data_IF_097302611700
#
_entry.id   IF_097302611700
#
_cell.length_a   1.000
_cell.length_b   1.000
_cell.length_c   1.000
_cell.angle_alpha   90.00
_cell.angle_beta   90.00
_cell.angle_gamma   90.00
#
_symmetry.space_group_name_H-M   'P 1'
#
loop_
_entity.id
_entity.type
_entity.pdbx_description
1 polymer ?
#
# COMPACT_ATOMS: atom_id res chain seq x y z
N UNK A 1 27.10 -26.13 -17.26
CA UNK A 1 27.62 -24.62 -17.02
C UNK A 1 25.26 -25.40 -16.57
N UNK A 2 24.87 -24.79 -15.58
CA UNK A 2 24.43 -24.50 -15.28
C UNK A 2 23.80 -22.89 -14.76
N UNK A 3 23.06 -22.33 -15.12
CA UNK A 3 22.99 -20.81 -15.44
C UNK A 3 21.87 -20.51 -13.78
N UNK A 4 23.12 -20.13 -13.08
CA UNK A 4 22.29 -19.37 -11.90
C UNK A 4 22.09 -17.97 -12.30
N UNK A 5 20.62 -18.04 -12.42
CA UNK A 5 19.70 -17.13 -12.57
C UNK A 5 20.00 -16.52 -11.00
N UNK A 6 20.88 -15.41 -11.02
CA UNK A 6 21.12 -14.76 -9.52
C UNK A 6 19.64 -13.20 -9.76
N UNK A 7 18.52 -13.63 -9.78
CA UNK A 7 17.62 -12.81 -9.52
C UNK A 7 17.99 -11.72 -8.30
N UNK A 8 18.56 -10.51 -8.54
CA UNK A 8 18.76 -9.44 -7.59
C UNK A 8 17.45 -9.21 -6.77
N UNK A 9 17.59 -8.19 -5.72
CA UNK A 9 16.16 -8.02 -5.06
C UNK A 9 15.62 -7.61 -6.25
N UNK A 10 14.55 -8.21 -6.72
CA UNK A 10 13.19 -7.28 -7.19
C UNK A 10 12.36 -7.03 -6.08
N UNK A 11 11.95 -6.00 -6.00
CA UNK A 11 11.23 -5.79 -4.66
C UNK A 11 9.64 -6.82 -5.16
N UNK A 12 9.90 -7.52 -4.21
CA UNK A 12 8.98 -8.92 -4.32
C UNK A 12 7.83 -9.06 -4.02
N UNK A 13 7.34 -8.31 -4.52
CA UNK A 13 5.69 -8.28 -4.21
C UNK A 13 4.99 -9.11 -3.47
N UNK A 14 4.70 -9.10 -2.23
CA UNK A 14 4.75 -10.33 -0.93
C UNK A 14 3.04 -11.32 -1.87
N UNK A 15 3.98 -12.65 -1.98
CA UNK A 15 2.83 -13.76 -2.72
C UNK A 15 1.69 -14.01 -1.73
N UNK A 16 1.33 -13.42 -0.66
CA UNK A 16 0.26 -14.00 0.21
C UNK A 16 -0.34 -12.52 0.78
N UNK A 17 -1.57 -12.92 1.45
CA UNK A 17 -1.87 -11.40 2.04
C UNK A 17 -1.26 -11.37 3.32
N UNK A 18 -0.49 -12.75 3.90
CA UNK A 18 -0.26 -12.27 5.47
C UNK A 18 1.39 -11.20 5.42
N UNK A 19 1.92 -11.89 4.39
CA UNK A 19 2.95 -11.07 4.44
C UNK A 19 2.71 -9.80 3.59
N UNK A 20 2.09 -9.46 2.58
CA UNK A 20 1.51 -7.99 2.50
C UNK A 20 1.12 -7.36 3.53
N UNK A 21 0.61 -7.80 4.68
CA UNK A 21 0.45 -7.09 6.13
C UNK A 21 1.48 -6.91 6.60
N UNK A 22 2.45 -7.24 7.08
CA UNK A 22 3.86 -7.35 7.77
C UNK A 22 4.48 -6.42 6.54
N UNK A 23 4.92 -6.51 5.63
CA UNK A 23 5.77 -5.08 4.71
C UNK A 23 4.80 -3.75 4.86
N UNK A 24 3.19 -3.69 4.95
CA UNK A 24 3.00 -2.59 5.00
C UNK A 24 2.80 -2.00 6.15
N UNK A 25 2.68 -2.95 7.55
CA UNK A 25 3.07 -2.80 9.05
C UNK A 25 4.42 -1.70 9.22
N UNK A 26 5.54 -2.41 8.43
CA UNK A 26 7.07 -2.16 8.58
C UNK A 26 7.07 -0.74 8.42
N UNK A 27 5.79 -0.38 7.14
CA UNK A 27 6.02 0.98 6.70
C UNK A 27 5.30 2.13 6.91
N UNK A 28 4.42 1.96 7.68
CA UNK A 28 3.52 2.50 8.21
C UNK A 28 3.90 3.73 8.66
N UNK A 29 3.21 4.88 8.41
CA UNK A 29 3.96 6.17 8.73
C UNK A 29 3.74 6.59 10.41
N UNK A 30 4.29 6.95 10.90
CA UNK A 30 4.29 8.01 11.79
C UNK A 30 2.71 8.51 12.52
N UNK A 31 2.47 8.53 13.84
CA UNK A 31 0.74 8.61 13.82
C UNK A 31 0.25 10.48 13.12
N UNK A 32 1.16 11.23 13.48
CA UNK A 32 1.72 12.31 13.51
C UNK A 32 2.06 13.24 12.03
N UNK A 33 2.20 11.52 11.08
CA UNK A 33 3.40 12.23 10.18
C UNK A 33 1.67 13.28 9.12
N UNK A 34 2.68 13.61 8.32
CA UNK A 34 1.21 15.04 7.16
C UNK A 34 0.25 14.03 6.69
N UNK A 35 -1.32 14.52 6.83
CA UNK A 35 -1.88 13.58 5.43
C UNK A 35 -1.10 13.46 4.31
N UNK A 36 -0.78 14.32 3.48
CA UNK A 36 0.12 13.62 2.36
C UNK A 36 0.75 12.39 2.04
N UNK A 37 1.08 12.22 3.37
CA UNK A 37 2.34 10.94 3.59
C UNK A 37 1.40 9.84 3.57
N UNK A 38 0.85 10.17 4.81
CA UNK A 38 -0.64 8.91 4.93
C UNK A 38 -1.12 8.48 3.41
N UNK A 39 -1.62 9.40 2.69
CA UNK A 39 -2.47 9.51 1.32
C UNK A 39 -1.13 8.34 0.75
N UNK A 40 0.29 8.80 0.33
CA UNK A 40 0.85 8.14 -0.26
C UNK A 40 1.16 6.93 0.35
N UNK A 41 0.88 6.27 1.52
CA UNK A 41 1.02 4.91 1.95
C UNK A 41 -0.39 4.65 1.93
N UNK A 42 -1.12 5.02 1.84
CA UNK A 42 -2.95 4.33 1.50
C UNK A 42 -3.04 3.96 0.22
N UNK A 43 -2.32 4.82 -0.79
CA UNK A 43 -2.28 4.42 -2.10
C UNK A 43 -1.01 3.44 -2.19
N UNK A 44 -0.19 3.37 -2.08
CA UNK A 44 1.07 2.10 -2.12
C UNK A 44 0.06 0.60 -1.89
N UNK A 45 -0.41 0.36 0.01
CA UNK A 45 -0.75 -0.06 0.03
C UNK A 45 -2.18 -1.07 -0.75
N UNK A 46 -3.15 0.38 -1.03
CA UNK A 46 -3.77 -0.46 -2.28
C UNK A 46 -3.30 -1.59 -3.11
N UNK A 47 -2.29 -0.51 -4.10
CA UNK A 47 -1.65 -1.51 -4.87
C UNK A 47 -1.16 -2.80 -4.82
N UNK A 48 -0.30 -2.88 -3.36
CA UNK A 48 0.11 -3.97 -2.90
C UNK A 48 -0.96 -5.03 -2.63
N UNK A 49 -1.94 -5.15 -1.90
CA UNK A 49 -3.31 -5.58 -1.95
C UNK A 49 -3.63 -6.47 -3.06
N UNK A 50 -3.83 -5.28 -4.18
CA UNK A 50 -4.30 -5.48 -5.81
C UNK A 50 -3.56 -6.72 -6.05
N UNK A 51 -2.39 -6.20 -6.15
CA UNK A 51 -1.18 -7.32 -6.83
C UNK A 51 -1.05 -8.62 -6.28
N UNK A 52 -1.43 -8.94 -4.75
CA UNK A 52 -1.52 -9.93 -4.05
C UNK A 52 -3.34 -10.73 -4.53
N UNK A 53 -3.79 -10.16 -4.57
CA UNK A 53 -5.29 -10.74 -5.01
C UNK A 53 -4.99 -11.85 -6.20
N UNK A 54 -3.89 -11.24 -7.47
CA UNK A 54 -3.76 -11.98 -8.57
C UNK A 54 -3.20 -12.97 -8.06
N UNK A 55 -1.91 -13.41 -6.83
CA UNK A 55 -1.20 -14.10 -6.69
C UNK A 55 -1.58 -15.09 -5.77
N UNK A 56 -2.01 -14.38 -4.57
CA UNK A 56 -2.94 -15.63 -3.54
C UNK A 56 -4.54 -15.59 -3.79
N UNK A 57 -4.60 -16.44 -4.86
CA UNK A 57 -6.15 -17.22 -5.07
C UNK A 57 -6.85 -17.35 -3.71
N UNK A 58 -6.38 -17.98 -2.42
CA UNK A 58 -6.57 -18.46 -1.03
C UNK A 58 -7.21 -16.91 -0.43
N UNK A 59 -7.23 -16.17 -0.91
CA UNK A 59 -7.44 -14.76 -0.49
C UNK A 59 -7.57 -13.54 -1.26
N UNK A 60 -7.75 -13.98 -2.45
CA UNK A 60 -8.19 -13.27 -3.30
C UNK A 60 -9.62 -12.46 -3.14
N UNK A 61 -10.59 -12.59 -2.72
CA UNK A 61 -11.47 -11.46 -2.16
C UNK A 61 -11.37 -10.37 -0.92
N UNK A 62 -10.46 -10.95 -0.13
CA UNK A 62 -9.92 -10.64 1.35
C UNK A 62 -8.85 -9.57 0.29
N UNK A 63 -8.21 -9.80 -0.07
CA UNK A 63 -6.79 -9.43 -0.93
C UNK A 63 -7.34 -7.56 -1.44
N UNK A 64 -8.71 -7.85 -2.24
CA UNK A 64 -9.19 -6.86 -3.17
C UNK A 64 -10.22 -5.94 -1.83
N UNK A 65 -10.83 -6.59 -1.40
CA UNK A 65 -11.43 -6.04 -0.08
C UNK A 65 -10.28 -4.45 0.28
N UNK A 66 -8.79 -5.47 0.98
CA UNK A 66 -8.34 -3.97 1.59
C UNK A 66 -7.91 -3.58 0.56
N UNK A 67 -7.54 -3.66 -0.61
CA UNK A 67 -7.22 -3.01 -1.86
C UNK A 67 -8.13 -1.58 -1.99
N UNK A 68 -9.05 -2.11 -1.85
CA UNK A 68 -10.36 -0.92 -1.86
C UNK A 68 -10.43 -0.09 -0.55
N UNK A 69 -10.38 -0.75 0.20
CA UNK A 69 -9.94 -0.25 1.44
C UNK A 69 -9.47 0.86 1.80
N UNK A 70 -8.47 0.54 1.53
CA UNK A 70 -7.39 1.73 1.44
C UNK A 70 -6.94 2.53 0.35
N UNK A 71 -7.76 2.58 -0.76
CA UNK A 71 -8.21 3.32 -1.62
C UNK A 71 -8.99 4.60 -1.35
N UNK A 72 -10.09 3.86 -0.30
CA UNK A 72 -11.77 4.71 -0.10
C UNK A 72 -10.34 5.75 0.88
N UNK A 73 -9.94 5.17 1.75
CA UNK A 73 -8.77 6.28 2.84
C UNK A 73 -8.31 7.31 2.62
N UNK A 74 -7.27 6.54 1.18
CA UNK A 74 -6.63 7.58 0.52
C UNK A 74 -7.64 9.08 0.02
N UNK A 75 -8.44 8.55 -1.16
CA UNK A 75 -9.24 9.67 -1.76
C UNK A 75 -9.97 10.31 -0.43
N UNK A 76 -10.46 9.98 0.99
CA UNK A 76 -11.01 10.78 1.51
C UNK A 76 -9.98 11.38 2.28
N UNK A 77 -8.73 11.30 2.12
CA UNK A 77 -7.25 12.25 2.58
C UNK A 77 -6.99 12.99 1.49
N UNK A 78 -7.24 13.08 0.18
CA UNK A 78 -7.26 13.84 -0.72
C UNK A 78 -8.04 14.85 -0.56
N UNK A 79 -9.66 14.69 -0.67
CA UNK A 79 -10.61 15.60 -0.23
C UNK A 79 -10.48 16.30 1.24
N UNK A 80 -9.75 15.88 2.10
CA UNK A 80 -9.13 16.74 2.96
C UNK A 80 -7.92 17.82 2.79
N UNK A 81 -7.27 17.05 2.55
CA UNK A 81 -5.74 17.73 1.95
C UNK A 81 -6.06 19.12 1.01
N UNK A 82 -7.31 18.70 -0.25
CA UNK A 82 -7.59 19.72 -1.13
C UNK A 82 -8.63 20.66 -0.72
N UNK A 83 -9.41 20.35 0.59
CA UNK A 83 -10.16 21.53 1.62
C UNK A 83 -9.51 22.14 2.66
N UNK A 84 -8.12 21.58 3.04
CA UNK A 84 -7.59 22.62 3.87
C UNK A 84 -5.64 23.08 3.31
N UNK A 85 -6.27 23.77 2.31
CA UNK A 85 -5.12 24.25 1.33
C UNK A 85 -4.51 25.08 2.33
N UNK A 86 -4.86 26.10 3.41
CA UNK A 86 -5.59 26.99 4.01
C UNK A 86 -4.22 27.17 5.44
N UNK A 87 -4.03 25.89 5.47
CA UNK A 87 -2.99 25.51 6.98
C UNK A 87 -1.47 25.78 6.40
N UNK A 88 -0.90 25.11 5.52
CA UNK A 88 0.44 25.36 5.11
C UNK A 88 1.09 26.83 5.29
N UNK A 89 0.49 28.12 4.60
CA UNK A 89 1.33 29.17 4.41
C UNK A 89 0.79 29.86 5.39
N UNK A 90 1.00 29.74 6.85
CA UNK A 90 1.52 30.44 8.06
C UNK A 90 2.36 30.40 8.24
#
# INVERSE_FOLDING_TARGET
>A
MAATTERGPAEEVPSTLFRAHEVLLSMRPDPAAPPARWRAFRLYSARIYRQVADVDRGHHHEALYFAQYERDLADELGRRIERSPAETAR
#
